data_IF_401083352027
#
_entry.id   IF_401083352027
#
_cell.length_a   1.000
_cell.length_b   1.000
_cell.length_c   1.000
_cell.angle_alpha   90.00
_cell.angle_beta   90.00
_cell.angle_gamma   90.00
#
_symmetry.space_group_name_H-M   'P 1'
#
loop_
_entity.id
_entity.type
_entity.pdbx_description
1 polymer ?
#
# COMPACT_ATOMS: atom_id res chain seq x y z
N UNK A 1 15.59 9.18 7.90
CA UNK A 1 14.84 10.06 6.73
C UNK A 1 15.40 9.34 5.22
N UNK A 2 14.47 9.32 4.20
CA UNK A 2 15.14 8.52 3.28
C UNK A 2 16.15 9.52 2.30
N UNK A 3 17.35 9.11 2.24
CA UNK A 3 17.96 9.82 1.46
C UNK A 3 18.32 10.35 0.60
N UNK A 4 18.13 11.57 -0.29
CA UNK A 4 17.89 11.63 -1.50
C UNK A 4 16.89 11.50 -1.86
N UNK A 5 15.63 12.00 -1.06
CA UNK A 5 14.00 11.76 -1.57
C UNK A 5 13.60 12.94 -0.70
N UNK A 6 12.99 14.01 -1.46
CA UNK A 6 12.37 15.10 -0.83
C UNK A 6 11.09 15.53 -0.86
N UNK A 7 10.68 14.90 -1.89
CA UNK A 7 9.31 14.85 -1.77
C UNK A 7 8.24 13.71 -1.16
N UNK A 8 6.89 14.57 -0.65
CA UNK A 8 6.40 13.62 0.47
C UNK A 8 6.13 11.80 -0.24
N UNK A 9 6.05 10.77 0.47
CA UNK A 9 5.97 9.61 0.12
C UNK A 9 4.98 9.17 0.44
N UNK A 10 4.12 8.25 -0.31
CA UNK A 10 3.09 7.47 -0.36
C UNK A 10 2.79 5.97 -0.28
N UNK A 11 2.34 5.01 0.43
CA UNK A 11 2.25 3.85 0.52
C UNK A 11 4.02 3.25 0.69
N UNK A 12 3.76 1.86 0.75
CA UNK A 12 4.88 1.20 0.88
C UNK A 12 4.81 -0.50 0.50
N UNK A 13 5.67 -0.74 -0.32
CA UNK A 13 5.30 -2.58 -0.76
C UNK A 13 6.89 -3.12 -0.64
N UNK A 14 6.92 -4.57 -0.07
CA UNK A 14 8.11 -5.48 -0.14
C UNK A 14 8.01 -6.21 -1.40
N UNK A 15 9.19 -6.19 -2.12
CA UNK A 15 9.41 -6.74 -3.47
C UNK A 15 10.27 -8.17 -2.89
N UNK A 16 10.02 -9.29 -2.76
CA UNK A 16 10.45 -10.83 -2.18
C UNK A 16 11.57 -11.00 -3.00
N UNK A 17 11.60 -10.72 -4.93
CA UNK A 17 12.02 -10.83 -5.29
C UNK A 17 13.82 -10.25 -5.16
N UNK A 18 13.58 -9.12 -5.16
CA UNK A 18 14.61 -7.91 -5.71
C UNK A 18 15.13 -7.75 -3.76
N UNK A 19 14.42 -8.21 -2.79
CA UNK A 19 14.58 -8.11 -1.44
C UNK A 19 14.96 -6.35 -1.11
N UNK A 20 13.88 -5.63 -1.78
CA UNK A 20 13.95 -4.35 -1.86
C UNK A 20 12.30 -3.69 -1.71
N UNK A 21 12.27 -2.63 -1.74
CA UNK A 21 11.18 -1.66 -0.89
C UNK A 21 10.73 -0.65 -2.22
N UNK A 22 9.39 -0.57 -2.64
CA UNK A 22 9.01 0.76 -3.66
C UNK A 22 7.80 1.20 -2.49
N UNK A 23 7.99 2.47 -2.99
CA UNK A 23 7.11 3.80 -2.47
C UNK A 23 6.91 4.45 -3.99
N UNK A 24 6.07 5.38 -3.50
CA UNK A 24 5.63 5.71 -4.18
C UNK A 24 5.91 7.77 -3.94
N UNK A 25 5.93 9.00 -4.66
CA UNK A 25 5.71 10.28 -4.34
C UNK A 25 4.37 10.42 -5.58
N UNK A 26 3.90 11.41 -4.41
CA UNK A 26 3.29 12.14 -5.23
C UNK A 26 3.18 13.78 -6.10
N UNK A 27 3.93 14.29 -5.32
CA UNK A 27 4.03 16.12 -6.02
C UNK A 27 4.82 15.78 -7.26
N UNK A 28 6.20 15.12 -7.37
CA UNK A 28 6.81 14.56 -9.13
C UNK A 28 6.61 13.39 -9.01
N UNK A 29 5.19 13.06 -9.30
CA UNK A 29 5.48 11.27 -9.31
C UNK A 29 6.21 10.10 -9.97
N UNK A 30 6.79 9.48 -9.01
CA UNK A 30 7.66 8.43 -9.54
C UNK A 30 7.69 7.54 -8.42
N UNK A 31 8.31 6.22 -8.99
CA UNK A 31 8.26 4.96 -8.33
C UNK A 31 9.43 4.74 -7.77
N UNK A 32 9.65 4.59 -6.67
CA UNK A 32 10.96 4.63 -5.77
C UNK A 32 11.48 3.45 -5.32
N UNK A 33 12.84 2.78 -5.76
CA UNK A 33 13.02 1.38 -5.09
C UNK A 33 13.67 1.87 -4.04
N UNK A 34 13.74 1.04 -2.99
CA UNK A 34 14.74 1.57 -1.38
C UNK A 34 14.91 0.12 -1.25
N UNK A 35 16.45 0.38 -0.64
CA UNK A 35 16.85 -0.58 0.19
C UNK A 35 15.72 -1.20 1.53
N UNK A 36 16.46 -1.85 2.05
CA UNK A 36 15.99 -2.28 2.90
C UNK A 36 16.55 -1.45 4.39
N UNK A 37 17.18 -0.83 4.08
CA UNK A 37 17.53 0.42 5.37
C UNK A 37 17.58 1.68 4.63
N UNK A 38 16.54 1.73 3.88
CA UNK A 38 15.76 3.47 3.13
C UNK A 38 17.03 4.01 2.48
N UNK A 39 17.58 3.58 1.97
CA UNK A 39 18.31 4.25 0.99
C UNK A 39 17.49 4.01 -0.84
N UNK A 40 18.10 5.52 -1.07
CA UNK A 40 17.06 5.25 -2.79
C UNK A 40 18.18 4.63 -3.85
N UNK A 41 17.97 3.29 -3.81
CA UNK A 41 18.09 2.38 -5.27
C UNK A 41 17.95 2.80 -6.70
N UNK A 42 16.49 3.56 -7.08
CA UNK A 42 15.79 3.68 -8.05
C UNK A 42 15.01 4.89 -8.52
N UNK A 43 15.10 5.47 -8.88
CA UNK A 43 13.71 6.33 -9.44
C UNK A 43 13.10 5.99 -10.59
N UNK A 44 11.89 5.79 -10.57
CA UNK A 44 11.18 5.66 -11.95
C UNK A 44 10.06 6.85 -12.33
N UNK A 45 10.25 7.36 -13.05
CA UNK A 45 9.30 8.90 -13.28
C UNK A 45 7.81 7.72 -13.85
N UNK A 46 6.51 8.35 -13.45
CA UNK A 46 5.16 7.91 -13.73
C UNK A 46 4.29 8.93 -14.38
N UNK A 47 4.18 8.65 -15.74
CA UNK A 47 3.49 9.47 -16.60
C UNK A 47 2.34 9.42 -16.69
N UNK A 48 1.38 10.38 -16.60
CA UNK A 48 0.01 10.45 -16.63
C UNK A 48 -0.50 9.81 -15.01
N UNK A 49 0.22 9.02 -14.24
CA UNK A 49 -0.30 8.95 -13.20
C UNK A 49 -0.88 10.79 -12.01
N UNK A 50 -2.21 10.21 -11.63
CA UNK A 50 -2.47 11.75 -11.39
C UNK A 50 -1.75 12.00 -9.75
N UNK A 51 -2.38 11.39 -9.05
CA UNK A 51 -1.87 11.11 -7.46
C UNK A 51 -1.53 9.85 -7.28
N UNK A 52 -0.52 9.48 -7.21
CA UNK A 52 0.09 7.95 -6.79
C UNK A 52 0.00 7.89 -5.15
N UNK A 53 -0.45 7.18 -4.92
CA UNK A 53 -0.89 6.98 -2.89
C UNK A 53 -0.57 5.84 -2.36
N UNK A 54 -1.01 4.78 -3.27
CA UNK A 54 0.04 3.34 -3.02
C UNK A 54 0.20 2.53 -3.91
N UNK A 55 1.31 1.43 -4.09
CA UNK A 55 1.85 0.49 -4.41
C UNK A 55 2.16 -0.60 -3.79
N UNK A 56 1.77 -1.78 -4.92
CA UNK A 56 1.50 -3.23 -3.98
C UNK A 56 2.30 -4.13 -4.85
N UNK A 57 3.29 -4.95 -4.21
CA UNK A 57 3.83 -6.20 -5.41
C UNK A 57 2.79 -6.90 -5.60
N UNK A 58 2.81 -7.44 -6.24
CA UNK A 58 1.47 -8.99 -6.79
C UNK A 58 2.29 -9.64 -7.80
N UNK A 59 3.61 -10.03 -8.52
CA UNK A 59 4.33 -11.06 -8.94
C UNK A 59 5.74 -10.33 -9.68
N UNK A 60 6.64 -11.35 -10.02
CA UNK A 60 7.62 -11.04 -10.32
C UNK A 60 7.49 -9.81 -11.40
N UNK A 61 8.23 -8.39 -11.08
CA UNK A 61 8.14 -7.27 -12.01
C UNK A 61 7.01 -7.00 -12.26
N UNK A 62 5.52 -7.20 -11.73
CA UNK A 62 4.17 -6.61 -11.46
C UNK A 62 3.97 -6.18 -10.37
N UNK A 63 3.44 -4.68 -10.60
CA UNK A 63 2.91 -3.96 -9.56
C UNK A 63 1.71 -3.36 -9.77
N UNK A 64 0.63 -3.01 -8.76
CA UNK A 64 -0.54 -2.27 -8.89
C UNK A 64 0.33 -1.09 -7.82
N UNK A 65 -0.53 0.13 -8.75
CA UNK A 65 -0.28 1.69 -8.56
C UNK A 65 -1.88 2.25 -8.04
N UNK A 66 -2.35 2.72 -6.46
CA UNK A 66 -3.18 3.87 -7.05
C UNK A 66 -3.36 5.47 -7.82
N UNK A 67 -4.05 5.57 -7.85
CA UNK A 67 -4.36 7.32 -8.36
C UNK A 67 -5.88 7.38 -7.45
N UNK A 68 -4.83 8.39 -6.60
CA UNK A 68 -6.33 8.82 -6.14
C UNK A 68 -7.28 9.71 -7.02
N UNK A 69 -6.83 10.75 -6.80
CA UNK A 69 -7.38 11.64 -7.88
C UNK A 69 -8.32 11.25 -9.57
N UNK A 70 -8.35 10.16 -9.60
CA UNK A 70 -9.01 9.62 -10.59
C UNK A 70 -9.64 8.15 -10.45
N UNK A 71 -9.40 7.63 -9.01
CA UNK A 71 -10.48 6.48 -8.49
C UNK A 71 -9.34 5.33 -8.98
N UNK A 72 -9.02 4.65 -9.78
CA UNK A 72 -8.03 3.78 -10.31
C UNK A 72 -6.66 3.40 -9.56
N UNK A 73 -6.50 2.20 -10.34
CA UNK A 73 -5.77 0.98 -10.08
C UNK A 73 -5.15 0.90 -11.06
N UNK A 74 -3.36 1.04 -11.41
CA UNK A 74 -2.93 0.81 -12.45
C UNK A 74 -1.82 -0.32 -12.34
N UNK A 75 -1.83 -1.05 -13.40
CA UNK A 75 -1.16 -2.25 -13.36
C UNK A 75 0.38 -1.88 -13.93
N UNK A 76 1.03 -1.96 -13.73
CA UNK A 76 3.02 -1.65 -14.06
C UNK A 76 3.24 -2.60 -14.23
N UNK A 77 4.43 -3.01 -15.09
CA UNK A 77 5.25 -3.75 -14.89
C UNK A 77 6.54 -3.25 -15.22
N UNK A 78 8.08 -3.50 -14.10
CA UNK A 78 9.44 -3.01 -13.52
C UNK A 78 10.03 -4.08 -14.05
N UNK A 79 11.49 -3.81 -14.65
CA UNK A 79 12.32 -4.77 -14.72
C UNK A 79 13.44 -3.62 -15.16
N UNK A 80 14.64 -4.24 -14.53
CA UNK A 80 15.69 -3.29 -15.03
C UNK A 80 16.20 -2.38 -16.33
N UNK A 81 15.53 -2.52 -16.60
CA UNK A 81 16.31 -1.35 -17.95
C UNK A 81 14.62 -0.27 -17.85
N UNK A 82 13.71 -0.59 -17.30
CA UNK A 82 12.00 0.30 -17.23
C UNK A 82 13.17 1.56 -16.87
N UNK A 83 12.73 2.45 -17.85
CA UNK A 83 13.62 3.97 -17.46
C UNK A 83 12.10 5.00 -17.03
N UNK A 84 10.81 4.33 -17.40
CA UNK A 84 9.50 5.04 -16.81
C UNK A 84 8.33 4.80 -17.34
N UNK A 85 7.10 5.10 -16.84
CA UNK A 85 5.89 4.03 -17.01
C UNK A 85 4.78 5.52 -17.39
N UNK A 86 4.21 5.09 -18.07
CA UNK A 86 3.47 5.60 -18.86
C UNK A 86 1.77 5.05 -18.16
N UNK A 87 0.84 5.72 -17.45
CA UNK A 87 -0.14 5.01 -17.35
C UNK A 87 -1.42 5.09 -18.65
N UNK A 88 -1.07 5.59 -19.63
CA UNK A 88 -1.89 5.31 -21.14
C UNK A 88 -1.77 4.06 -21.27
N UNK A 89 -0.07 3.35 -21.39
CA UNK A 89 0.08 1.91 -21.34
C UNK A 89 -0.25 1.00 -20.95
N UNK A 90 -0.75 1.22 -19.57
CA UNK A 90 -0.72 0.11 -18.87
C UNK A 90 -2.60 -0.74 -18.69
N UNK A 91 -2.71 -1.38 -18.65
CA UNK A 91 -3.86 -1.65 -17.66
C UNK A 91 -4.01 -1.12 -16.01
N UNK A 92 -5.67 -0.77 -16.73
CA UNK A 92 -6.36 -0.11 -15.57
C UNK A 92 -7.76 -0.79 -15.24
N UNK A 93 -7.94 -0.39 -13.61
CA UNK A 93 -9.15 -0.68 -13.29
C UNK A 93 -9.58 0.34 -12.47
N UNK A 94 -10.79 1.22 -12.78
CA UNK A 94 -11.85 2.13 -12.21
C UNK A 94 -12.87 1.50 -11.44
N UNK A 95 -13.15 1.55 -10.03
CA UNK A 95 -13.55 1.05 -8.77
C UNK A 95 -14.99 1.47 -8.71
N UNK A 96 -15.52 2.89 -10.06
CA UNK A 96 -16.55 3.12 -9.95
C UNK A 96 -17.29 4.35 -8.56
N UNK A 97 -16.59 4.38 -7.69
CA UNK A 97 -17.45 4.38 -6.59
C UNK A 97 -17.00 6.29 -7.03
N UNK A 98 -17.91 7.08 -6.74
CA UNK A 98 -17.96 8.26 -6.42
C UNK A 98 -17.29 8.91 -5.31
N UNK A 99 -16.20 9.49 -5.54
CA UNK A 99 -15.51 9.87 -4.44
C UNK A 99 -16.19 11.33 -3.97
N UNK A 100 -16.63 12.58 -3.16
CA UNK A 100 -16.69 13.82 -2.69
C UNK A 100 -15.86 13.85 -2.16
N UNK A 101 -14.67 14.91 -2.65
CA UNK A 101 -13.33 15.37 -2.17
C UNK A 101 -12.59 14.44 -2.40
N UNK A 102 -10.99 15.08 -2.02
CA UNK A 102 -9.72 13.90 -1.94
C UNK A 102 -10.25 13.01 -1.20
N UNK A 103 -10.26 11.85 -1.24
CA UNK A 103 -10.59 10.19 -0.13
C UNK A 103 -10.53 9.25 -1.22
N UNK A 104 -9.55 9.23 -1.62
CA UNK A 104 -9.37 8.39 -2.64
C UNK A 104 -8.69 6.61 -1.59
N UNK A 105 -8.03 6.02 -2.80
CA UNK A 105 -7.14 4.83 -2.88
C UNK A 105 -6.46 5.10 -1.35
N UNK A 106 -5.99 5.04 -0.73
CA UNK A 106 -4.78 4.75 0.09
C UNK A 106 -3.42 3.67 0.37
N UNK A 107 -4.44 2.41 0.82
CA UNK A 107 -3.81 1.58 0.68
C UNK A 107 -4.05 0.24 -0.24
N UNK A 108 -2.86 -0.36 -0.27
CA UNK A 108 -3.26 -2.08 -0.96
C UNK A 108 -2.72 -2.66 -0.33
N UNK A 109 -3.24 -4.24 -0.51
CA UNK A 109 -2.23 -5.46 0.10
C UNK A 109 -2.89 -6.28 -1.12
N UNK A 110 -2.18 -7.22 -1.74
CA UNK A 110 -2.47 -8.51 -1.97
C UNK A 110 -1.91 -9.93 -1.10
N UNK A 111 -3.09 -10.40 -1.50
CA UNK A 111 -3.14 -12.13 -1.23
C UNK A 111 -3.06 -12.69 -2.38
N UNK A 112 -1.58 -13.11 -2.26
CA UNK A 112 -1.13 -14.30 -3.42
C UNK A 112 -1.73 -15.26 -3.62
N UNK A 113 -2.47 -15.89 -2.06
CA UNK A 113 -3.23 -17.55 -2.43
C UNK A 113 -4.66 -17.15 -2.82
N UNK A 114 -5.28 -16.32 -1.92
CA UNK A 114 -6.46 -15.88 -2.64
C UNK A 114 -6.76 -15.80 -3.55
N UNK A 115 -5.67 -14.62 -4.38
CA UNK A 115 -5.78 -13.94 -5.88
C UNK A 115 -6.59 -12.67 -5.53
N UNK A 116 -6.60 -12.08 -4.79
CA UNK A 116 -7.63 -11.01 -4.38
C UNK A 116 -6.92 -9.79 -3.91
N UNK A 117 -6.39 -9.17 -4.42
CA UNK A 117 -6.43 -7.55 -4.21
C UNK A 117 -7.48 -6.51 -2.53
N UNK A 118 -7.18 -6.25 -1.72
CA UNK A 118 -7.65 -5.54 -1.02
C UNK A 118 -7.07 -4.00 -1.27
N UNK A 119 -8.32 -2.98 -1.04
CA UNK A 119 -7.96 -1.68 -1.87
C UNK A 119 -8.25 -0.88 0.08
N UNK A 120 -7.72 0.15 0.63
CA UNK A 120 -8.02 0.76 1.42
C UNK A 120 -8.85 2.05 1.16
N UNK A 121 -10.51 2.10 1.23
CA UNK A 121 -10.37 3.78 1.47
C UNK A 121 -10.43 4.40 2.27
N UNK A 122 -9.82 5.85 2.44
CA UNK A 122 -9.15 6.58 3.69
C UNK A 122 -10.40 6.97 4.77
N UNK A 123 -11.09 7.43 4.00
CA UNK A 123 -12.47 7.41 5.01
C UNK A 123 -13.98 8.11 4.40
N UNK A 124 -14.99 8.46 4.75
CA UNK A 124 -16.23 8.92 4.01
C UNK A 124 -16.98 7.89 2.99
N UNK A 125 -17.13 6.40 3.64
CA UNK A 125 -16.44 6.07 4.95
C UNK A 125 -15.14 5.06 5.05
N UNK A 126 -14.61 4.78 5.67
CA UNK A 126 -13.37 3.91 6.02
C UNK A 126 -13.99 2.65 5.56
N UNK A 127 -13.24 2.34 4.66
CA UNK A 127 -13.63 0.80 4.56
C UNK A 127 -12.56 -0.08 3.53
N UNK A 128 -12.91 -1.36 3.49
CA UNK A 128 -11.95 -2.08 2.80
C UNK A 128 -12.54 -2.75 1.48
N UNK A 129 -11.83 -2.70 0.53
CA UNK A 129 -12.44 -3.31 -1.25
C UNK A 129 -11.97 -4.57 -1.32
N UNK A 130 -12.75 -5.28 -1.63
CA UNK A 130 -11.89 -6.53 -2.20
C UNK A 130 -11.83 -6.53 -3.41
N UNK A 131 -10.89 -6.46 -4.13
CA UNK A 131 -10.81 -6.60 -5.78
C UNK A 131 -10.38 -8.51 -6.30
N UNK A 132 -11.10 -8.76 -6.98
CA UNK A 132 -10.74 -10.08 -7.58
C UNK A 132 -10.78 -10.51 -9.40
N UNK A 133 -10.02 -10.65 -10.27
CA UNK A 133 -9.68 -10.30 -11.50
C UNK A 133 -9.36 -9.33 -11.73
N UNK A 134 -8.60 -8.68 -10.96
CA UNK A 134 -7.27 -7.83 -11.14
C UNK A 134 -6.76 -7.66 -10.17
N UNK A 135 -5.32 -7.49 -10.00
CA UNK A 135 -4.17 -7.48 -11.61
C UNK A 135 -4.45 -8.68 -12.40
N UNK A 136 -4.35 -8.93 -13.41
CA UNK A 136 -4.21 -9.95 -14.43
C UNK A 136 -2.81 -10.59 -14.00
N UNK A 137 -2.63 -11.60 -13.31
CA UNK A 137 -1.48 -12.68 -13.36
C UNK A 137 -1.22 -13.53 -14.59
N UNK A 138 -0.10 -13.12 -16.01
CA UNK A 138 0.18 -14.05 -16.97
C UNK A 138 -0.39 -15.84 -16.76
N UNK A 139 -0.34 -16.12 -15.24
CA UNK A 139 -0.88 -17.69 -14.89
C UNK A 139 -2.35 -18.25 -14.84
N UNK A 140 -3.29 -17.35 -15.03
CA UNK A 140 -4.81 -17.39 -14.24
C UNK A 140 -5.18 -16.75 -16.33
N UNK A 141 -6.39 -17.38 -16.33
CA UNK A 141 -7.24 -18.29 -17.10
C UNK A 141 -7.97 -16.46 -16.77
N UNK A 142 -8.91 -15.31 -17.52
CA UNK A 142 -9.51 -14.52 -17.33
C UNK A 142 -10.63 -14.51 -16.61
N UNK A 143 -10.27 -13.92 -15.15
CA UNK A 143 -11.59 -14.25 -14.28
C UNK A 143 -12.16 -12.92 -14.81
N UNK A 144 -13.78 -13.55 -14.08
CA UNK A 144 -14.50 -12.50 -13.91
C UNK A 144 -14.03 -11.28 -12.88
N UNK A 145 -14.32 -10.48 -13.01
CA UNK A 145 -14.04 -8.79 -12.45
C UNK A 145 -15.25 -8.93 -11.12
N UNK A 146 -14.69 -8.86 -10.14
CA UNK A 146 -15.38 -8.63 -8.70
C UNK A 146 -14.97 -7.43 -8.34
N UNK A 147 -15.59 -6.68 -7.73
CA UNK A 147 -15.26 -5.50 -6.47
C UNK A 147 -16.28 -5.80 -5.43
N UNK A 148 -15.76 -6.40 -4.14
CA UNK A 148 -16.63 -7.23 -3.04
C UNK A 148 -16.39 -6.04 -2.00
N UNK A 149 -17.85 -5.34 -1.63
CA UNK A 149 -17.85 -4.61 -0.19
C UNK A 149 -18.31 -5.60 1.09
N UNK A 150 -17.56 -5.56 2.28
CA UNK A 150 -18.24 -6.00 3.45
C UNK A 150 -18.27 -5.01 4.84
N UNK A 151 -19.64 -4.30 4.69
CA UNK A 151 -20.08 -3.54 5.52
C UNK A 151 -19.21 -4.10 6.95
N UNK A 152 -19.59 -5.11 6.91
CA UNK A 152 -19.80 -6.30 8.81
C UNK A 152 -18.10 -5.75 8.77
N UNK A 153 -17.18 -6.70 8.07
CA UNK A 153 -15.61 -5.90 8.30
C UNK A 153 -15.36 -4.40 8.35
N UNK A 154 -16.09 -3.53 8.03
CA UNK A 154 -15.61 -1.97 7.49
C UNK A 154 -16.31 -1.69 9.05
N UNK A 155 -17.54 -2.05 9.47
CA UNK A 155 -18.27 -1.70 10.46
C UNK A 155 -17.23 -2.03 11.96
N UNK A 156 -16.14 -2.77 12.10
CA UNK A 156 -15.36 -3.21 12.97
C UNK A 156 -13.99 -2.08 12.89
N UNK A 157 -13.86 -2.00 11.96
CA UNK A 157 -12.60 -0.85 11.40
C UNK A 157 -12.57 0.28 12.98
N UNK A 158 -11.88 0.27 14.13
CA UNK A 158 -12.19 1.10 14.84
C UNK A 158 -11.29 2.37 15.05
N UNK A 159 -10.54 2.73 13.69
CA UNK A 159 -9.77 3.59 12.81
C UNK A 159 -10.51 4.89 12.38
N UNK A 160 -9.66 5.63 12.55
CA UNK A 160 -10.52 7.23 12.05
C UNK A 160 -10.22 7.35 10.32
N UNK A 161 -9.51 6.46 10.39
CA UNK A 161 -8.40 6.39 8.44
C UNK A 161 -8.15 5.53 8.55
N UNK A 162 -7.63 5.50 6.87
CA UNK A 162 -6.64 4.19 6.13
C UNK A 162 -5.95 4.44 5.64
N UNK A 163 -4.75 5.11 6.13
CA UNK A 163 -3.52 5.46 5.34
C UNK A 163 -2.32 4.24 4.55
N UNK A 164 -2.58 3.07 5.52
CA UNK A 164 -2.10 1.37 3.96
C UNK A 164 -2.56 0.67 4.77
N UNK A 165 -2.57 -0.41 3.42
CA UNK A 165 -2.85 -2.07 3.74
C UNK A 165 -1.19 -2.80 3.54
N UNK A 166 -1.27 -3.69 4.59
CA UNK A 166 -0.50 -5.06 4.40
C UNK A 166 -1.11 -6.58 4.47
N UNK A 167 -0.85 -7.46 3.83
CA UNK A 167 -1.51 -8.37 4.13
C UNK A 167 -0.27 -9.83 4.12
N UNK A 168 -0.41 -10.25 5.40
CA UNK A 168 0.80 -11.07 6.08
C UNK A 168 0.20 -12.74 5.61
N UNK A 169 1.00 -13.07 4.35
CA UNK A 169 0.29 -14.21 3.83
C UNK A 169 1.05 -15.60 5.45
N UNK A 170 2.03 -15.46 5.70
CA UNK A 170 1.91 -16.35 6.83
C UNK A 170 1.04 -16.57 7.97
N UNK A 171 0.44 -15.64 8.15
CA UNK A 171 -0.97 -15.59 9.00
C UNK A 171 -2.15 -15.55 8.66
N UNK A 172 -2.12 -15.19 7.34
CA UNK A 172 -3.44 -14.99 6.78
C UNK A 172 -4.37 -13.48 7.05
N UNK A 173 -3.55 -12.43 7.56
CA UNK A 173 -3.95 -11.38 8.26
C UNK A 173 -4.02 -10.12 7.82
N UNK A 174 -4.94 -9.06 7.68
CA UNK A 174 -4.32 -8.25 7.31
C UNK A 174 -3.79 -7.22 8.10
N UNK A 175 -2.95 -6.16 8.59
CA UNK A 175 -2.60 -5.19 9.09
C UNK A 175 -3.06 -3.51 8.05
N UNK A 176 -3.65 -2.84 8.71
CA UNK A 176 -4.32 -1.90 8.50
C UNK A 176 -3.58 -0.44 9.03
N UNK A 177 -3.29 0.21 8.91
CA UNK A 177 -2.66 1.46 8.92
C UNK A 177 -3.48 2.58 8.85
N UNK A 178 -3.45 3.44 10.07
CA UNK A 178 -4.16 4.52 10.30
C UNK A 178 -3.53 5.66 11.14
N UNK A 179 -3.29 6.52 10.11
CA UNK A 179 -2.27 7.71 10.53
C UNK A 179 -3.35 8.52 11.61
N UNK A 180 -4.20 8.90 11.29
CA UNK A 180 -4.81 9.80 12.18
C UNK A 180 -4.85 8.86 13.81
N UNK A 181 -5.30 7.62 13.75
CA UNK A 181 -5.33 6.89 15.16
C UNK A 181 -4.07 7.04 15.34
N UNK A 182 -2.91 6.66 14.74
CA UNK A 182 -1.07 6.61 14.87
C UNK A 182 -1.23 5.00 15.76
N UNK A 183 -1.74 3.61 14.71
CA UNK A 183 -2.54 2.89 14.74
C UNK A 183 -1.95 1.89 14.08
N UNK A 184 -1.85 1.08 14.25
CA UNK A 184 -1.47 -0.63 13.45
C UNK A 184 -2.15 -1.26 13.73
N UNK A 185 -3.48 -1.84 13.03
CA UNK A 185 -4.66 -2.89 13.73
C UNK A 185 -4.11 -4.06 12.86
N UNK A 186 -4.47 -5.00 13.62
CA UNK A 186 -4.24 -6.93 12.72
C UNK A 186 -5.62 -7.42 12.97
N UNK A 187 -5.84 -8.05 11.96
CA UNK A 187 -7.40 -8.11 11.91
C UNK A 187 -7.40 -9.88 10.77
N UNK A 188 -8.46 -10.39 11.13
CA UNK A 188 -8.20 -11.20 10.02
C UNK A 188 -9.42 -10.65 8.96
N UNK A 189 -9.55 -11.76 7.56
CA UNK A 189 -10.09 -11.00 6.78
C UNK A 189 -11.46 -10.25 6.51
N UNK A 190 -12.13 -11.33 7.67
CA UNK A 190 -13.26 -11.21 8.04
C UNK A 190 -13.72 -10.07 9.23
N UNK A 191 -12.40 -8.80 9.33
CA UNK A 191 -12.41 -8.27 10.11
C UNK A 191 -12.52 -7.75 11.70
N UNK A 192 -12.57 -9.66 12.31
CA UNK A 192 -12.73 -9.48 13.70
C UNK A 192 -10.74 -8.83 14.23
N UNK A 193 -10.60 -8.28 14.93
CA UNK A 193 -9.39 -8.15 15.61
C UNK A 193 -9.03 -8.74 16.13
N UNK A 194 -7.76 -8.77 15.60
CA UNK A 194 -6.20 -9.83 16.36
C UNK A 194 -6.02 -9.26 17.57
N UNK A 195 -4.96 -8.04 16.57
CA UNK A 195 -4.03 -7.50 18.02
C UNK A 195 -3.96 -5.85 17.30
N UNK A 196 -3.28 -5.13 17.77
CA UNK A 196 -2.83 -3.66 17.68
C UNK A 196 -1.35 -2.90 17.78
N UNK A 197 -0.83 -2.29 17.41
CA UNK A 197 0.67 -1.62 17.30
C UNK A 197 0.27 -0.11 17.62
N UNK A 198 1.07 0.64 18.61
CA UNK A 198 0.53 1.95 18.46
C UNK A 198 2.14 2.73 17.81
N UNK A 199 1.96 3.70 17.44
CA UNK A 199 2.62 4.62 16.72
C UNK A 199 2.96 5.90 17.82
N UNK A 200 2.56 6.29 18.95
CA UNK A 200 2.65 6.97 19.59
C UNK A 200 4.21 6.61 20.59
N UNK A 201 4.62 7.64 20.92
CA UNK A 201 5.70 7.97 21.49
C UNK A 201 5.93 6.98 22.86
N UNK A 202 6.56 6.08 23.14
CA UNK A 202 7.39 5.36 24.03
C UNK A 202 6.40 3.54 23.72
N UNK A 203 5.70 3.65 22.54
CA UNK A 203 5.58 2.71 21.75
C UNK A 203 6.24 2.01 20.98
N UNK A 204 6.65 0.63 20.97
CA UNK A 204 7.26 -0.20 19.86
C UNK A 204 8.92 0.90 19.59
N UNK A 205 9.15 1.45 20.75
CA UNK A 205 10.45 2.15 20.63
C UNK A 205 10.79 3.28 20.28
N UNK A 206 9.52 3.63 20.05
CA UNK A 206 9.35 5.20 19.46
C UNK A 206 9.64 6.16 20.36
N UNK A 207 10.70 7.10 20.00
CA UNK A 207 11.51 8.41 20.68
C UNK A 207 10.32 9.63 20.70
N UNK A 208 9.31 9.48 19.93
CA UNK A 208 8.44 10.65 19.16
C UNK A 208 7.03 9.85 18.64
N UNK A 209 6.34 10.40 18.41
CA UNK A 209 5.17 9.85 17.95
C UNK A 209 5.74 9.57 16.51
N UNK A 210 5.35 8.83 15.54
CA UNK A 210 5.17 8.93 14.06
C UNK A 210 4.41 10.18 13.45
N UNK A 211 4.69 11.12 13.02
CA UNK A 211 3.69 11.61 11.99
C UNK A 211 3.34 11.16 10.68
N UNK A 212 2.25 11.61 10.32
CA UNK A 212 1.21 11.42 9.23
C UNK A 212 1.59 10.00 8.08
N UNK A 213 1.74 8.75 8.97
CA UNK A 213 2.20 7.32 8.59
C UNK A 213 1.78 6.76 7.30
N UNK A 214 2.27 7.07 5.94
CA UNK A 214 1.59 6.77 5.04
C UNK A 214 1.83 5.49 4.05
N UNK A 215 2.38 4.61 4.45
CA UNK A 215 2.75 3.74 3.95
C UNK A 215 3.57 2.49 5.06
N UNK A 216 3.26 0.92 4.91
CA UNK A 216 3.94 0.13 5.45
C UNK A 216 4.01 -0.95 4.33
N UNK A 217 5.05 -1.99 5.13
CA UNK A 217 5.20 -3.17 4.13
C UNK A 217 6.01 -4.05 5.20
N UNK A 218 5.60 -5.35 4.94
CA UNK A 218 6.43 -6.63 5.80
C UNK A 218 7.40 -7.23 5.01
N UNK A 219 8.18 -7.59 5.51
CA UNK A 219 9.68 -8.62 4.58
C UNK A 219 8.89 -10.45 5.05
N UNK A 220 9.55 -11.31 4.50
CA UNK A 220 9.04 -12.88 4.54
C UNK A 220 9.79 -12.91 5.87
N UNK A 221 10.37 -12.43 7.31
CA UNK A 221 11.25 -12.32 8.38
C UNK A 221 10.57 -11.79 9.45
N UNK A 222 9.00 -10.69 8.67
CA UNK A 222 7.96 -10.07 9.87
C UNK A 222 8.77 -9.34 10.02
N UNK A 223 9.92 -8.86 9.64
CA UNK A 223 10.32 -6.89 9.76
C UNK A 223 9.34 -6.30 9.19
N UNK A 224 8.78 -5.24 10.12
CA UNK A 224 7.94 -4.04 9.63
C UNK A 224 8.41 -3.07 8.99
N UNK A 225 8.52 -2.42 7.95
CA UNK A 225 8.85 -1.10 7.44
C UNK A 225 7.65 -0.42 7.34
N UNK A 226 8.04 1.14 7.58
CA UNK A 226 7.11 2.12 7.31
C UNK A 226 7.32 3.46 6.76
N UNK A 227 7.02 4.01 5.97
CA UNK A 227 7.45 5.63 5.28
C UNK A 227 6.35 6.00 6.36
N UNK A 228 6.66 7.59 6.36
CA UNK A 228 5.57 8.81 7.13
C UNK A 228 6.75 10.44 6.26
N UNK A 229 5.92 10.65 6.43
CA UNK A 229 5.57 11.86 5.46
C UNK A 229 6.50 12.75 6.35
N UNK A 230 7.45 13.88 5.67
CA UNK A 230 7.46 13.83 4.72
C UNK A 230 8.42 13.41 3.75
N UNK A 231 9.37 12.65 4.35
CA UNK A 231 9.77 11.08 4.14
C UNK A 231 11.08 10.48 5.20
N UNK A 232 10.61 9.74 5.91
CA UNK A 232 10.96 9.20 7.43
C UNK A 232 10.70 7.72 7.08
N UNK A 233 11.56 6.90 7.90
CA UNK A 233 11.66 5.47 7.37
C UNK A 233 11.60 5.03 8.91
N UNK A 234 10.83 3.67 9.41
CA UNK A 234 11.30 3.43 10.19
C UNK A 234 11.34 1.74 9.66
N UNK A 235 11.92 1.16 11.18
CA UNK A 235 12.04 -0.06 10.97
C UNK A 235 12.07 -0.71 12.32
N UNK A 236 10.75 -1.88 12.31
CA UNK A 236 10.26 -2.55 13.39
C UNK A 236 10.91 -3.95 13.49
N UNK A 237 11.51 -4.61 14.03
CA UNK A 237 11.73 -5.95 14.51
C UNK A 237 11.29 -6.39 15.50
N UNK A 238 10.82 -7.79 15.09
CA UNK A 238 10.34 -8.42 16.21
C UNK A 238 11.46 -8.65 17.28
N UNK A 239 11.47 -9.04 18.74
CA UNK A 239 12.57 -9.00 19.67
C UNK A 239 12.81 -10.67 19.89
#
# INVERSE_FOLDING_TARGET
>A
MIDGLQDDVSGLSYDPDRKSLFTVTNQNPELVELSLDGRVLRRIPLVGFGDAEAVEYISPGTYVISDERRLRLIQIHVDDNTKSLDAAQAEQLTLGITASGNKGYEGLAYDSVGKRLFVARERDPVQIIEVRGFPKTNTEAPGNLQVISNSKRDGRLSVRDLSSLQFDETSGHLLALSDESKRILELDTSGHPIGSGSLAKGAMGLSKDVPQAEGMAMDTQGTLYLVSEPNLFYVFRKP
#
